data_IF_902509207640
#
_entry.id   IF_902509207640
#
_cell.length_a   1.000
_cell.length_b   1.000
_cell.length_c   1.000
_cell.angle_alpha   90.00
_cell.angle_beta   90.00
_cell.angle_gamma   90.00
#
_symmetry.space_group_name_H-M   'P 1'
#
loop_
_entity.id
_entity.type
_entity.pdbx_description
1 polymer ?
#
# COMPACT_ATOMS: atom_id res chain seq x y z
N UNK A 1 -4.11 6.79 10.36
CA UNK A 1 -2.96 6.85 9.61
C UNK A 1 -2.73 5.75 9.08
N UNK A 2 -2.99 5.53 7.59
CA UNK A 2 -3.30 3.99 6.76
C UNK A 2 -1.77 3.63 5.96
N UNK A 3 -1.46 2.63 6.33
CA UNK A 3 -0.11 2.28 5.68
C UNK A 3 -0.52 1.08 4.47
N UNK A 4 -1.14 1.05 3.71
CA UNK A 4 -1.05 -0.04 2.27
C UNK A 4 -0.27 -0.73 2.19
N UNK A 5 -0.17 -2.50 1.94
CA UNK A 5 1.25 -2.96 1.13
C UNK A 5 0.47 -3.39 -0.10
N UNK A 6 1.19 -3.82 -0.88
CA UNK A 6 0.33 -4.34 -2.32
C UNK A 6 1.34 -6.07 -2.49
N UNK A 7 0.20 -7.02 -2.46
CA UNK A 7 0.57 -8.55 -1.82
C UNK A 7 0.22 -8.84 -3.93
N UNK A 8 0.17 -7.92 -5.17
CA UNK A 8 0.00 -7.73 -6.31
C UNK A 8 0.41 -7.07 -6.79
N UNK A 9 0.66 -6.55 -8.32
CA UNK A 9 1.41 -5.76 -8.85
C UNK A 9 0.66 -4.06 -8.87
N UNK A 10 1.32 -3.36 -8.61
CA UNK A 10 0.48 -2.37 -8.83
C UNK A 10 -0.48 -1.80 -9.80
N UNK A 11 -0.13 -2.25 -11.15
CA UNK A 11 -1.28 -2.63 -12.31
C UNK A 11 -2.23 -2.92 -12.09
N UNK A 12 -2.56 -4.42 -11.08
CA UNK A 12 -3.68 -4.76 -10.94
C UNK A 12 -4.43 -3.99 -10.20
N UNK A 13 -3.86 -3.37 -8.95
CA UNK A 13 -4.90 -2.75 -8.56
C UNK A 13 -5.28 -1.12 -9.15
N UNK A 14 -4.89 -0.69 -10.17
CA UNK A 14 -5.19 0.44 -10.80
C UNK A 14 -6.61 0.00 -11.23
N UNK A 15 -6.48 -1.14 -11.60
CA UNK A 15 -8.15 -1.66 -12.30
C UNK A 15 -9.31 -2.33 -11.28
N UNK A 16 -8.69 -1.83 -10.41
CA UNK A 16 -9.97 -2.06 -9.19
C UNK A 16 -11.01 -1.07 -9.25
N UNK A 17 -11.99 -1.47 -9.32
CA UNK A 17 -13.48 -0.64 -8.65
C UNK A 17 -14.08 -0.87 -7.70
N UNK A 18 -14.55 0.21 -6.91
CA UNK A 18 -14.69 0.16 -5.67
C UNK A 18 -15.79 0.68 -5.80
N UNK A 19 -17.16 1.06 -6.25
CA UNK A 19 -17.56 2.09 -5.98
C UNK A 19 -19.00 1.98 -5.31
N UNK A 20 -18.65 2.93 -3.91
CA UNK A 20 -19.83 2.73 -3.11
C UNK A 20 -21.03 3.72 -3.51
N UNK A 21 -21.96 3.01 -4.25
CA UNK A 21 -23.38 3.87 -4.44
C UNK A 21 -24.09 4.90 -3.11
N UNK A 22 -23.92 4.44 -2.45
CA UNK A 22 -24.65 5.33 -0.78
C UNK A 22 -23.71 6.61 -0.90
N UNK A 23 -22.56 6.25 -0.89
CA UNK A 23 -21.47 7.72 -0.30
C UNK A 23 -20.49 8.33 -1.85
N UNK A 24 -21.36 7.93 -2.90
CA UNK A 24 -20.86 8.52 -4.22
C UNK A 24 -19.53 8.39 -4.15
N UNK A 25 -18.52 7.79 -3.41
CA UNK A 25 -17.22 7.62 -3.25
C UNK A 25 -16.33 5.69 -3.80
N UNK A 26 -15.32 6.50 -4.57
CA UNK A 26 -14.76 5.14 -5.23
C UNK A 26 -13.52 5.14 -4.14
N UNK A 27 -14.10 4.04 -2.99
CA UNK A 27 -12.75 3.47 -2.22
C UNK A 27 -11.48 3.13 -2.87
N UNK A 28 -11.68 2.54 -4.12
CA UNK A 28 -10.50 2.27 -4.75
C UNK A 28 -9.67 3.39 -5.42
N UNK A 29 -10.25 4.48 -5.63
CA UNK A 29 -9.76 5.62 -5.89
C UNK A 29 -8.87 6.30 -4.77
N UNK A 30 -10.05 5.87 -3.74
CA UNK A 30 -8.87 6.43 -2.19
C UNK A 30 -7.47 5.77 -2.27
N UNK A 31 -7.67 4.21 -1.95
CA UNK A 31 -6.60 3.60 -2.02
C UNK A 31 -5.54 3.79 -3.01
N UNK A 32 -5.39 4.46 -4.24
CA UNK A 32 -4.55 5.02 -5.14
C UNK A 32 -3.81 6.20 -5.30
N UNK A 33 -4.72 6.79 -4.08
CA UNK A 33 -3.64 8.32 -3.61
C UNK A 33 -2.76 7.60 -2.65
N UNK A 34 -2.39 6.91 -1.84
CA UNK A 34 -1.25 6.57 -1.23
C UNK A 34 -0.35 5.85 -1.77
N UNK A 35 1.12 5.96 -1.38
CA UNK A 35 2.28 5.39 -1.79
C UNK A 35 2.26 4.04 -1.41
N UNK A 36 2.01 3.14 -2.17
CA UNK A 36 1.47 1.71 -1.95
C UNK A 36 3.17 0.60 -1.76
N UNK A 37 3.86 0.03 -1.44
CA UNK A 37 4.82 -0.48 -1.45
C UNK A 37 4.65 -1.64 -1.84
N UNK A 38 5.25 -1.71 -3.31
CA UNK A 38 5.32 -3.58 -3.40
C UNK A 38 5.89 -4.86 -2.49
N UNK A 39 5.20 -5.83 -2.20
CA UNK A 39 4.92 -6.73 -1.73
C UNK A 39 4.68 -8.36 -2.18
N UNK A 40 4.19 -7.68 -3.92
CA UNK A 40 3.77 -9.02 -4.92
C UNK A 40 4.93 -10.17 -4.76
N UNK A 41 6.20 -10.62 -4.31
CA UNK A 41 6.86 -11.11 -4.25
C UNK A 41 7.41 -11.62 -2.87
N UNK A 42 6.61 -11.26 -1.62
CA UNK A 42 6.55 -11.66 -0.08
C UNK A 42 7.04 -13.19 -0.07
N UNK A 43 6.69 -14.15 -0.69
CA UNK A 43 7.49 -15.63 -0.54
C UNK A 43 8.57 -15.67 -1.09
N UNK A 44 9.46 -14.53 -1.75
CA UNK A 44 10.99 -14.57 -1.40
C UNK A 44 11.08 -14.37 -0.39
N UNK A 45 12.05 -14.90 0.57
CA UNK A 45 12.13 -14.34 2.03
C UNK A 45 13.32 -12.94 1.99
N UNK A 46 14.17 -12.83 1.05
CA UNK A 46 15.29 -11.85 0.88
C UNK A 46 14.31 -10.49 0.20
N UNK A 47 13.60 -11.01 -0.40
CA UNK A 47 12.80 -9.69 -1.34
C UNK A 47 11.93 -8.90 0.11
N UNK A 48 11.11 -9.88 1.34
CA UNK A 48 10.48 -10.01 1.77
C UNK A 48 11.52 -8.57 3.12
N UNK A 49 12.55 -9.66 3.78
CA UNK A 49 13.31 -8.64 4.11
C UNK A 49 13.52 -7.11 4.18
N UNK A 50 14.06 -7.37 2.80
CA UNK A 50 14.57 -5.94 2.07
C UNK A 50 13.72 -4.96 2.49
N UNK A 51 12.13 -5.07 1.78
CA UNK A 51 10.91 -4.46 1.77
C UNK A 51 10.34 -3.98 3.50
N UNK A 52 9.91 -5.24 3.96
CA UNK A 52 10.34 -4.82 5.68
C UNK A 52 10.47 -4.24 6.49
N UNK A 53 12.21 -4.15 6.62
CA UNK A 53 13.18 -3.02 6.67
C UNK A 53 13.18 -1.58 6.82
N UNK A 54 12.79 -1.13 5.19
CA UNK A 54 12.52 -0.08 4.55
C UNK A 54 10.82 0.03 5.17
N UNK A 55 9.91 -0.53 5.23
CA UNK A 55 8.92 0.22 5.62
C UNK A 55 8.91 0.27 6.94
N UNK A 56 9.79 -0.52 7.90
CA UNK A 56 9.90 -0.32 9.43
C UNK A 56 10.67 0.98 9.55
N UNK A 57 12.00 1.15 8.65
CA UNK A 57 12.18 2.56 8.75
C UNK A 57 11.44 4.00 8.04
N UNK A 58 10.76 4.11 7.46
CA UNK A 58 9.87 4.82 6.54
C UNK A 58 8.56 5.34 8.30
N UNK A 59 7.86 4.13 8.20
CA UNK A 59 7.14 4.32 9.75
C UNK A 59 7.83 5.04 10.75
N UNK A 60 9.30 4.29 11.48
CA UNK A 60 9.72 5.01 12.57
C UNK A 60 10.32 6.73 11.98
N UNK A 61 10.55 7.11 10.76
CA UNK A 61 10.07 8.21 10.17
C UNK A 61 9.59 9.30 10.32
N UNK A 62 8.55 8.41 9.95
CA UNK A 62 6.65 9.67 9.90
C UNK A 62 7.05 9.94 10.97
N UNK A 63 6.98 8.76 11.89
CA UNK A 63 6.38 9.12 13.66
C UNK A 63 7.44 10.53 14.17
N UNK A 64 8.20 11.02 13.19
CA UNK A 64 8.66 12.32 13.55
C UNK A 64 8.26 13.56 13.11
N UNK A 65 7.06 13.83 12.77
CA UNK A 65 6.20 15.32 12.39
C UNK A 65 6.28 15.83 14.25
N UNK A 66 7.30 16.35 14.46
CA UNK A 66 6.50 17.93 15.22
C UNK A 66 5.78 19.15 14.75
#
# INVERSE_FOLDING_TARGET
>A
MLFPISLVPYEVIRLWKNFDADTGKDSAREIREYFIPDFSDWKNHDTYKVALERLIRDLKAGGKEQ
#
